data_IF_916232358626
#
_entry.id   IF_916232358626
#
_cell.length_a   1.000
_cell.length_b   1.000
_cell.length_c   1.000
_cell.angle_alpha   90.00
_cell.angle_beta   90.00
_cell.angle_gamma   90.00
#
_symmetry.space_group_name_H-M   'P 1'
#
loop_
_entity.id
_entity.type
_entity.pdbx_description
1 polymer ?
#
# COMPACT_ATOMS: atom_id res chain seq x y z
N UNK A 1 2.83 12.06 -19.77
CA UNK A 1 3.34 11.39 -19.30
C UNK A 1 2.97 9.87 -18.20
N UNK A 2 2.44 10.67 -17.79
CA UNK A 2 1.61 9.90 -16.36
C UNK A 2 -0.01 10.55 -16.41
N UNK A 3 -0.69 9.47 -16.87
CA UNK A 3 -2.06 9.55 -16.85
C UNK A 3 -3.72 9.26 -15.67
N UNK A 4 -4.45 9.65 -15.49
CA UNK A 4 -5.09 8.67 -14.16
C UNK A 4 -5.93 7.87 -14.95
N UNK A 5 -6.18 6.93 -14.68
CA UNK A 5 -6.92 6.18 -15.27
C UNK A 5 -8.01 5.28 -14.64
N UNK A 6 -9.51 6.09 -14.41
CA UNK A 6 -10.48 6.07 -13.40
C UNK A 6 -11.13 4.59 -13.79
N UNK A 7 -11.52 3.75 -12.99
CA UNK A 7 -12.05 2.10 -12.82
C UNK A 7 -13.49 1.62 -12.36
N UNK A 8 -14.16 1.91 -13.54
CA UNK A 8 -15.68 1.71 -12.55
C UNK A 8 -15.81 0.28 -11.82
N UNK A 9 -16.65 -0.10 -11.01
CA UNK A 9 -16.90 -1.26 -10.04
C UNK A 9 -17.79 -1.91 -10.86
N UNK A 10 -18.88 -1.50 -11.59
CA UNK A 10 -20.03 -2.34 -11.90
C UNK A 10 -19.73 -3.44 -12.71
N UNK A 11 -19.86 -4.22 -12.24
CA UNK A 11 -19.78 -5.83 -12.62
C UNK A 11 -18.67 -6.19 -13.35
N UNK A 12 -17.58 -5.65 -12.59
CA UNK A 12 -16.07 -6.33 -12.57
C UNK A 12 -15.92 -6.43 -11.64
N UNK A 13 -15.23 -7.84 -11.12
CA UNK A 13 -14.50 -8.10 -9.74
C UNK A 13 -13.51 -6.99 -9.71
N UNK A 14 -13.38 -6.20 -8.87
CA UNK A 14 -12.36 -5.15 -8.07
C UNK A 14 -11.05 -5.57 -7.67
N UNK A 15 -9.84 -5.32 -8.19
CA UNK A 15 -8.27 -5.88 -8.10
C UNK A 15 -7.55 -4.64 -7.74
N UNK A 16 -7.92 -3.43 -7.77
CA UNK A 16 -7.53 -2.40 -7.90
C UNK A 16 -7.61 -1.01 -6.15
N UNK A 17 -7.41 -0.34 -6.00
CA UNK A 17 -7.64 0.54 -4.91
C UNK A 17 -8.04 2.10 -5.43
N UNK A 18 -8.68 2.58 -4.66
CA UNK A 18 -8.91 3.96 -4.84
C UNK A 18 -9.97 4.20 -6.45
N UNK A 19 -9.63 5.02 -7.18
CA UNK A 19 -10.53 5.10 -8.04
C UNK A 19 -10.01 4.56 -9.58
N UNK A 20 -8.97 3.99 -9.21
CA UNK A 20 -8.73 2.83 -10.55
C UNK A 20 -6.82 3.30 -10.39
N UNK A 21 -6.77 3.67 -11.64
CA UNK A 21 -4.58 3.51 -11.70
C UNK A 21 -4.04 4.61 -12.20
N UNK A 22 -2.74 5.14 -11.96
CA UNK A 22 -1.94 5.85 -12.74
C UNK A 22 -1.27 5.23 -13.94
N UNK A 23 -1.50 5.76 -15.18
CA UNK A 23 -1.35 5.06 -16.04
C UNK A 23 0.01 6.02 -16.78
N UNK A 24 1.31 4.97 -16.65
CA UNK A 24 2.47 5.18 -16.82
C UNK A 24 3.34 5.24 -18.26
N UNK A 25 3.65 6.03 -19.19
CA UNK A 25 4.79 6.02 -20.27
C UNK A 25 5.56 5.31 -19.95
N UNK A 26 6.78 4.44 -20.76
CA UNK A 26 7.68 4.09 -21.04
C UNK A 26 9.12 5.27 -20.65
N UNK A 27 9.79 4.92 -19.72
CA UNK A 27 10.76 5.90 -19.14
C UNK A 27 10.19 7.20 -18.10
N UNK A 28 9.14 7.29 -18.09
CA UNK A 28 8.46 8.17 -16.80
C UNK A 28 8.27 7.33 -15.47
N UNK A 29 7.71 7.66 -14.42
CA UNK A 29 7.97 7.58 -13.34
C UNK A 29 6.85 8.66 -11.85
N UNK A 30 6.62 7.94 -10.99
CA UNK A 30 5.77 8.42 -10.09
C UNK A 30 6.71 8.68 -8.60
N UNK A 31 6.27 9.53 -8.09
CA UNK A 31 6.82 9.80 -6.46
C UNK A 31 5.88 9.70 -5.68
N UNK A 32 5.97 8.67 -4.54
CA UNK A 32 5.15 8.44 -3.53
C UNK A 32 5.69 9.26 -2.84
N UNK A 33 4.65 10.24 -1.62
CA UNK A 33 4.59 10.65 -0.51
C UNK A 33 4.61 10.07 0.48
N UNK A 34 5.50 9.55 1.68
CA UNK A 34 5.02 8.83 2.22
C UNK A 34 5.20 9.63 4.45
N UNK A 35 4.58 10.25 5.02
CA UNK A 35 4.61 10.97 6.01
C UNK A 35 3.69 10.82 6.93
N UNK A 36 3.22 9.55 6.85
CA UNK A 36 2.12 8.84 8.17
C UNK A 36 2.69 7.54 8.63
N UNK A 37 3.79 7.08 8.85
CA UNK A 37 4.60 6.58 9.57
C UNK A 37 4.14 5.90 10.76
N UNK A 38 3.22 4.69 11.33
CA UNK A 38 3.63 5.26 12.74
C UNK A 38 4.29 4.49 13.74
N UNK A 39 5.04 3.78 13.06
CA UNK A 39 6.45 3.02 14.01
C UNK A 39 7.55 2.97 13.35
N UNK A 40 8.92 3.34 14.23
CA UNK A 40 10.46 3.31 13.63
C UNK A 40 10.95 1.94 12.97
N UNK A 41 11.20 1.26 12.03
CA UNK A 41 11.70 0.26 11.87
C UNK A 41 11.52 0.01 10.25
N UNK A 42 11.50 -1.15 9.77
CA UNK A 42 11.75 -1.79 8.20
C UNK A 42 10.29 -1.96 7.83
N UNK A 43 10.24 -1.34 6.81
CA UNK A 43 8.75 -1.77 6.23
C UNK A 43 9.19 -2.34 4.58
N UNK A 44 8.72 -3.45 4.21
CA UNK A 44 8.99 -4.33 2.68
C UNK A 44 7.97 -3.10 1.70
N UNK A 45 8.43 -2.95 0.62
CA UNK A 45 7.59 -2.24 -0.05
C UNK A 45 7.30 -3.00 -1.47
N UNK A 46 5.59 -3.14 -1.49
CA UNK A 46 5.00 -3.88 -1.93
C UNK A 46 4.19 -2.77 -3.66
N UNK A 47 4.83 -3.02 -4.51
CA UNK A 47 4.08 -2.23 -5.63
C UNK A 47 3.22 -3.20 -6.33
N UNK A 48 2.19 -2.61 -6.46
CA UNK A 48 0.82 -3.14 -7.07
C UNK A 48 0.34 -2.38 -8.46
N UNK A 49 0.26 -3.19 -9.40
CA UNK A 49 0.52 -2.83 -10.71
C UNK A 49 -0.48 -4.05 -12.10
N UNK A 50 -0.97 -3.40 -12.97
CA UNK A 50 -1.64 -4.08 -14.13
C UNK A 50 -0.63 -3.91 -15.39
N UNK A 51 -0.02 -4.89 -16.08
CA UNK A 51 0.51 -4.56 -17.42
C UNK A 51 -0.98 -4.23 -18.56
N UNK A 52 -0.17 -3.45 -19.33
CA UNK A 52 -1.29 -3.40 -20.53
C UNK A 52 -0.72 -4.40 -21.77
N UNK A 53 0.46 -4.83 -21.46
CA UNK A 53 0.88 -5.59 -22.98
C UNK A 53 1.81 -6.80 -22.03
N UNK A 54 1.92 -7.78 -22.98
CA UNK A 54 3.16 -9.14 -22.66
C UNK A 54 4.68 -9.12 -22.38
N UNK A 55 5.13 -7.61 -22.27
CA UNK A 55 6.38 -7.61 -22.19
C UNK A 55 6.22 -7.07 -21.07
N UNK A 56 7.38 -7.66 -20.10
CA UNK A 56 7.71 -7.27 -18.77
C UNK A 56 8.75 -6.05 -18.75
N UNK A 57 8.60 -5.43 -17.22
CA UNK A 57 8.91 -4.12 -17.25
C UNK A 57 10.01 -4.14 -16.06
N UNK A 58 10.88 -3.08 -15.96
CA UNK A 58 11.49 -2.89 -14.73
C UNK A 58 11.27 -1.50 -14.09
N UNK A 59 11.78 -1.47 -12.78
CA UNK A 59 10.87 -0.60 -11.81
C UNK A 59 12.59 0.03 -11.35
N UNK A 60 12.88 1.06 -11.47
CA UNK A 60 14.26 1.84 -10.76
C UNK A 60 13.69 2.64 -9.10
N UNK A 61 13.81 2.04 -8.49
CA UNK A 61 13.26 2.67 -7.14
C UNK A 61 14.39 2.77 -6.43
N UNK A 62 13.74 4.32 -5.59
CA UNK A 62 14.81 5.24 -4.90
C UNK A 62 13.80 5.37 -3.81
N UNK A 63 14.27 5.57 -2.70
CA UNK A 63 13.85 6.41 -1.45
C UNK A 63 14.82 7.48 -1.02
N UNK A 64 14.18 8.57 -0.90
CA UNK A 64 14.74 9.83 -0.48
C UNK A 64 14.07 10.50 0.83
N UNK A 65 14.71 11.60 1.74
CA UNK A 65 14.26 12.38 2.65
C UNK A 65 14.96 13.45 2.42
N UNK A 66 14.14 15.00 2.50
CA UNK A 66 14.55 16.22 2.54
C UNK A 66 15.12 16.24 3.98
N UNK A 67 14.87 15.78 4.89
CA UNK A 67 14.99 15.85 6.80
C UNK A 67 15.93 14.79 6.75
N UNK A 68 16.87 14.49 7.70
CA UNK A 68 17.56 13.83 8.29
C UNK A 68 16.56 13.02 9.23
N UNK A 69 16.82 11.51 9.21
CA UNK A 69 15.69 10.69 10.03
C UNK A 69 17.00 11.18 11.51
N UNK A 70 15.89 10.79 12.80
CA UNK A 70 16.57 11.21 13.75
C UNK A 70 16.32 10.30 14.76
N UNK A 71 15.82 9.09 14.53
CA UNK A 71 15.45 7.95 15.26
C UNK A 71 16.64 7.30 15.58
N UNK A 72 16.90 6.68 16.96
CA UNK A 72 18.00 5.84 16.84
C UNK A 72 17.84 4.73 16.29
N UNK A 73 16.72 4.30 15.59
CA UNK A 73 16.74 3.13 14.74
C UNK A 73 16.94 3.34 13.06
N UNK A 74 16.39 4.78 12.78
CA UNK A 74 16.78 4.85 11.05
C UNK A 74 17.89 6.22 11.11
N UNK A 75 18.38 6.58 11.93
CA UNK A 75 19.30 7.74 12.03
C UNK A 75 20.63 7.95 11.52
N UNK A 76 20.84 6.80 11.57
CA UNK A 76 21.98 6.15 11.11
C UNK A 76 22.02 5.54 9.93
N UNK A 77 20.94 5.67 9.26
CA UNK A 77 21.03 5.04 7.54
C UNK A 77 20.31 6.02 7.02
N UNK A 78 21.05 7.04 6.18
CA UNK A 78 21.34 7.66 4.93
C UNK A 78 21.79 6.69 3.77
N UNK A 79 20.93 5.85 3.34
CA UNK A 79 21.66 5.69 2.22
C UNK A 79 22.23 6.59 1.05
N UNK A 80 23.20 6.56 0.72
CA UNK A 80 23.50 7.31 -0.42
C UNK A 80 22.44 7.28 -1.18
N UNK A 81 21.17 7.78 -2.03
CA UNK A 81 20.63 7.86 -2.63
C UNK A 81 20.53 6.43 -4.26
N UNK A 82 20.61 5.56 -2.95
CA UNK A 82 21.15 4.42 -4.03
C UNK A 82 19.60 3.66 -4.41
N UNK A 83 19.48 4.00 -5.77
CA UNK A 83 18.38 2.95 -6.69
C UNK A 83 18.75 2.15 -6.90
N UNK A 84 17.77 1.13 -6.55
CA UNK A 84 17.68 -0.33 -7.45
C UNK A 84 16.69 -0.86 -8.35
N UNK A 85 17.05 -1.78 -8.77
CA UNK A 85 16.01 -2.46 -10.04
C UNK A 85 15.42 -3.27 -9.14
N UNK A 86 14.40 -3.30 -9.81
CA UNK A 86 13.32 -4.56 -9.47
C UNK A 86 12.59 -4.80 -10.77
N UNK A 87 12.68 -6.09 -11.16
CA UNK A 87 11.46 -6.90 -12.27
C UNK A 87 10.23 -6.79 -11.49
N UNK A 88 9.09 -6.50 -12.85
CA UNK A 88 7.90 -6.77 -12.87
C UNK A 88 7.58 -7.32 -14.32
N UNK A 89 7.27 -8.12 -13.93
CA UNK A 89 6.80 -9.87 -14.58
C UNK A 89 5.37 -9.30 -15.06
N UNK A 90 4.89 -9.54 -16.65
CA UNK A 90 3.50 -9.22 -17.17
C UNK A 90 2.90 -10.47 -16.49
N UNK A 91 2.70 -11.45 -16.17
CA UNK A 91 1.90 -12.42 -15.34
C UNK A 91 2.03 -11.85 -13.63
N UNK A 92 2.30 -10.91 -13.56
CA UNK A 92 2.15 -11.05 -11.96
C UNK A 92 1.33 -9.72 -11.92
N UNK A 93 0.76 -9.06 -10.86
CA UNK A 93 0.07 -8.14 -10.42
C UNK A 93 0.24 -7.18 -9.17
N UNK A 94 1.58 -7.28 -8.39
CA UNK A 94 2.20 -6.96 -7.38
C UNK A 94 3.75 -7.57 -7.69
N UNK A 95 4.84 -7.07 -6.98
CA UNK A 95 6.02 -7.53 -6.65
C UNK A 95 5.85 -6.57 -5.21
N UNK A 96 6.79 -7.78 -4.11
CA UNK A 96 7.47 -7.06 -3.50
C UNK A 96 8.67 -7.11 -3.76
N UNK A 97 9.39 -5.62 -3.43
CA UNK A 97 10.37 -5.02 -4.11
C UNK A 97 11.50 -5.52 -2.98
N UNK A 98 12.95 -6.03 -3.59
CA UNK A 98 13.68 -6.66 -2.76
C UNK A 98 14.74 -6.28 -1.30
N UNK A 99 14.52 -4.39 -1.36
CA UNK A 99 15.23 -3.92 -0.63
C UNK A 99 14.01 -3.09 0.30
N UNK A 100 13.99 -3.86 1.69
CA UNK A 100 13.30 -3.20 2.65
C UNK A 100 13.77 -1.45 3.13
N UNK A 101 12.73 -0.86 3.42
CA UNK A 101 13.62 0.58 3.86
C UNK A 101 13.04 0.76 5.26
N UNK A 102 13.73 1.25 6.33
CA UNK A 102 13.17 2.13 7.51
C UNK A 102 12.84 3.56 7.74
N UNK A 103 11.47 3.51 8.07
CA UNK A 103 10.86 4.41 7.59
C UNK A 103 10.95 5.03 9.47
N UNK A 104 10.57 6.17 9.77
CA UNK A 104 9.85 6.65 11.28
C UNK A 104 9.36 7.56 11.07
N UNK A 105 8.64 7.69 12.03
CA UNK A 105 7.37 8.75 12.83
C UNK A 105 7.76 10.83 12.25
N UNK A 106 7.11 11.14 11.48
CA UNK A 106 7.34 12.56 11.55
C UNK A 106 8.66 13.24 10.47
N UNK A 107 8.45 11.40 9.93
CA UNK A 107 9.58 12.12 8.78
C UNK A 107 9.71 12.24 7.42
N UNK A 108 8.93 13.06 6.76
CA UNK A 108 8.43 13.13 5.37
C UNK A 108 9.15 12.55 4.27
N UNK A 109 9.30 11.18 3.78
CA UNK A 109 10.03 10.55 3.04
C UNK A 109 8.99 10.32 1.31
N UNK A 110 10.22 10.34 0.14
CA UNK A 110 9.60 10.24 -0.89
C UNK A 110 9.91 9.33 -1.72
N UNK A 111 9.18 7.93 -1.99
CA UNK A 111 9.57 6.84 -2.91
C UNK A 111 9.22 7.20 -4.16
N UNK A 112 10.19 7.12 -4.34
CA UNK A 112 10.29 7.19 -6.63
C UNK A 112 10.49 5.84 -7.03
N UNK A 113 9.69 5.79 -8.18
CA UNK A 113 9.74 4.67 -8.84
C UNK A 113 9.45 4.98 -10.23
N UNK A 114 11.03 4.83 -11.02
CA UNK A 114 10.73 5.61 -12.37
C UNK A 114 10.27 3.96 -13.31
N UNK A 115 9.81 3.69 -14.67
CA UNK A 115 9.59 2.33 -14.95
C UNK A 115 9.67 2.89 -16.39
N UNK A 116 10.13 1.44 -16.95
CA UNK A 116 10.60 0.80 -18.10
C UNK A 116 10.44 0.06 -18.78
N UNK A 117 10.37 -0.44 -20.21
CA UNK A 117 10.03 -2.00 -20.26
C UNK A 117 11.67 -2.61 -20.02
N UNK A 118 11.68 -3.62 -19.92
CA UNK A 118 12.59 -4.62 -19.41
C UNK A 118 13.46 -5.05 -20.91
N UNK A 119 14.87 -5.02 -20.98
CA UNK A 119 15.86 -5.54 -21.93
C UNK A 119 15.82 -4.42 -23.20
N UNK A 120 15.25 -3.59 -23.39
CA UNK A 120 14.67 -2.36 -24.32
C UNK A 120 15.88 -1.41 -24.11
N UNK A 121 16.50 -0.98 -24.97
CA UNK A 121 17.29 0.34 -25.19
C UNK A 121 16.95 1.42 -25.24
N UNK A 122 15.46 1.24 -26.88
CA UNK A 122 14.75 2.16 -27.21
C UNK A 122 13.17 2.40 -26.10
N UNK A 123 12.99 3.54 -25.86
CA UNK A 123 11.93 3.94 -25.57
C UNK A 123 10.49 3.82 -26.37
N UNK A 124 9.32 3.08 -26.16
CA UNK A 124 8.37 3.11 -26.93
C UNK A 124 6.91 4.26 -26.78
N UNK A 125 7.16 4.99 -27.73
CA UNK A 125 6.01 6.17 -27.27
C UNK A 125 4.80 5.54 -27.16
N UNK A 126 3.96 4.29 -27.42
CA UNK A 126 3.17 3.53 -27.37
C UNK A 126 3.00 2.69 -26.11
N UNK A 127 3.87 2.74 -25.32
CA UNK A 127 4.01 1.27 -24.27
C UNK A 127 3.74 2.25 -22.87
N UNK A 128 2.88 1.43 -22.54
CA UNK A 128 2.70 2.00 -20.95
C UNK A 128 2.26 0.91 -19.69
N UNK A 129 2.34 1.47 -18.52
CA UNK A 129 1.91 0.21 -17.42
C UNK A 129 0.97 0.59 -16.59
N UNK A 130 0.01 0.11 -16.00
CA UNK A 130 -0.89 0.99 -15.02
C UNK A 130 -0.49 0.63 -13.50
N UNK A 131 -0.68 1.73 -12.98
CA UNK A 131 0.53 1.12 -11.12
C UNK A 131 -0.85 1.84 -10.22
N UNK A 132 -1.62 0.86 -9.50
CA UNK A 132 -2.31 0.96 -8.50
C UNK A 132 -2.08 1.67 -7.13
N UNK A 133 -0.97 1.13 -6.51
CA UNK A 133 -0.97 1.80 -5.34
C UNK A 133 0.83 0.64 -4.96
N UNK A 134 1.44 1.98 -4.04
CA UNK A 134 2.93 1.04 -3.03
C UNK A 134 2.35 1.26 -1.93
N UNK A 135 2.46 0.36 -1.18
CA UNK A 135 2.12 -0.96 0.20
C UNK A 135 3.24 -0.44 0.74
N UNK A 136 3.35 -0.10 2.28
CA UNK A 136 4.63 -0.30 2.98
C UNK A 136 4.02 -1.55 4.29
N UNK A 137 4.78 -2.73 4.01
CA UNK A 137 4.06 -3.68 5.05
C UNK A 137 5.25 -3.88 6.03
N UNK A 138 4.60 -3.88 7.43
CA UNK A 138 5.49 -3.77 8.65
C UNK A 138 6.16 -5.20 8.63
N UNK A 139 7.75 -5.34 8.86
CA UNK A 139 7.99 -6.42 9.16
C UNK A 139 8.21 -6.49 10.69
N UNK A 140 6.68 -7.15 11.01
CA UNK A 140 6.05 -7.61 12.45
C UNK A 140 7.18 -8.10 13.06
N UNK A 141 8.56 -8.80 12.43
CA UNK A 141 9.22 -9.78 13.76
C UNK A 141 10.13 -8.26 14.36
N UNK A 142 10.37 -7.46 14.06
CA UNK A 142 10.83 -6.26 14.84
C UNK A 142 9.96 -6.01 15.76
N UNK A 143 8.67 -5.89 15.90
CA UNK A 143 7.69 -5.65 17.26
C UNK A 143 7.86 -6.24 18.41
N UNK A 144 7.83 -5.25 19.47
CA UNK A 144 7.65 -5.95 20.47
C UNK A 144 6.65 -6.81 21.00
N UNK A 145 7.08 -8.00 21.60
CA UNK A 145 6.49 -9.41 21.33
C UNK A 145 6.48 -10.10 20.17
N UNK A 146 6.67 -10.25 19.45
CA UNK A 146 7.36 -10.49 17.86
C UNK A 146 8.75 -10.79 17.70
N UNK A 147 9.39 -9.91 18.10
CA UNK A 147 10.76 -10.23 18.44
C UNK A 147 11.45 -10.76 19.53
N UNK A 148 12.67 -11.42 18.95
CA UNK A 148 13.46 -12.36 20.30
C UNK A 148 13.06 -13.87 20.00
N UNK A 149 13.58 -14.50 21.14
CA UNK A 149 13.88 -16.23 20.96
C UNK A 149 12.65 -16.18 22.39
N UNK A 150 11.60 -15.83 22.59
CA UNK A 150 10.79 -15.64 23.86
C UNK A 150 9.69 -17.26 23.05
N UNK A 151 9.73 -18.00 24.17
CA UNK A 151 8.31 -19.37 23.30
C UNK A 151 7.06 -18.23 22.76
N UNK A 152 6.60 -17.31 23.25
CA UNK A 152 5.11 -17.15 22.67
C UNK A 152 5.29 -16.05 21.92
N UNK A 153 6.85 -15.83 21.75
CA UNK A 153 7.37 -14.44 20.48
C UNK A 153 7.10 -15.54 19.42
N UNK A 154 8.06 -16.65 19.42
CA UNK A 154 8.22 -17.53 18.55
C UNK A 154 7.23 -17.81 18.21
N UNK A 155 6.23 -18.42 18.41
CA UNK A 155 4.54 -19.46 18.78
C UNK A 155 4.12 -18.47 17.44
N UNK A 156 4.05 -16.83 18.03
CA UNK A 156 3.32 -15.85 17.10
C UNK A 156 3.59 -16.14 15.55
N UNK A 157 5.28 -16.08 15.60
CA UNK A 157 5.81 -15.66 14.69
C UNK A 157 5.45 -16.79 13.57
N UNK A 158 4.99 -17.81 13.80
CA UNK A 158 5.19 -19.58 13.34
C UNK A 158 3.38 -19.59 13.05
N UNK A 159 2.85 -18.90 13.55
CA UNK A 159 1.64 -18.60 13.06
C UNK A 159 1.38 -18.09 11.99
N UNK A 160 1.60 -16.32 12.12
CA UNK A 160 1.40 -15.97 10.72
C UNK A 160 2.50 -16.09 9.56
N UNK A 161 3.50 -16.56 10.10
CA UNK A 161 4.42 -17.76 8.53
C UNK A 161 3.16 -18.62 8.17
N UNK A 162 2.87 -19.60 8.69
CA UNK A 162 2.05 -20.70 8.57
C UNK A 162 0.56 -20.60 8.10
N UNK A 163 -0.10 -19.56 8.61
CA UNK A 163 -1.34 -19.06 7.96
C UNK A 163 -1.42 -18.13 7.03
N UNK A 164 -0.02 -17.58 6.49
CA UNK A 164 0.40 -16.59 5.34
C UNK A 164 -0.66 -15.48 5.71
N UNK A 165 -0.61 -14.69 7.22
CA UNK A 165 -1.90 -13.58 7.71
C UNK A 165 -1.28 -12.32 6.75
N UNK A 166 -0.02 -12.21 6.44
CA UNK A 166 0.08 -11.08 6.04
C UNK A 166 0.17 -11.30 4.35
N UNK A 167 0.18 -12.40 3.97
CA UNK A 167 -0.04 -12.66 2.09
C UNK A 167 -1.82 -11.95 1.68
N UNK A 168 -2.88 -11.77 2.63
CA UNK A 168 -4.14 -11.21 2.36
C UNK A 168 -3.80 -9.53 1.82
N UNK A 169 -2.79 -8.91 2.18
CA UNK A 169 -2.68 -7.91 2.06
C UNK A 169 -2.05 -7.36 1.12
N UNK A 170 -1.19 -8.65 -0.03
CA UNK A 170 -0.61 -8.16 -1.30
C UNK A 170 -1.28 -8.01 -2.18
N UNK A 171 -2.86 -7.83 -2.42
CA UNK A 171 -3.55 -7.35 -3.50
C UNK A 171 -4.57 -6.75 -2.58
N UNK A 172 -5.24 -6.45 -3.84
CA UNK A 172 -6.93 -5.31 -2.93
C UNK A 172 -7.63 -5.72 -3.92
N UNK A 173 -9.50 -5.83 -3.42
CA UNK A 173 -9.21 -5.88 -2.24
C UNK A 173 -8.78 -6.99 -1.40
N UNK A 174 -8.53 -6.82 0.28
CA UNK A 174 -7.78 -8.22 0.86
C UNK A 174 -8.66 -9.08 1.08
N UNK A 175 -8.47 -10.19 0.94
CA UNK A 175 -9.31 -11.45 1.39
C UNK A 175 -9.38 -11.50 3.11
N UNK A 176 -10.96 -11.99 2.96
CA UNK A 176 -11.21 -12.00 4.24
C UNK A 176 -10.17 -12.98 5.20
N UNK A 177 -9.38 -12.30 6.72
CA UNK A 177 -8.82 -13.01 7.42
C UNK A 177 -9.87 -14.00 8.01
N UNK A 178 -9.12 -15.32 8.61
CA UNK A 178 -9.30 -16.21 9.51
C UNK A 178 -8.69 -16.22 10.57
N UNK A 179 -9.83 -16.08 11.65
CA UNK A 179 -10.13 -15.93 13.08
C UNK A 179 -8.86 -15.77 13.71
N UNK A 180 -7.92 -16.82 13.23
CA UNK A 180 -6.72 -16.97 14.14
C UNK A 180 -5.84 -15.53 13.23
N UNK A 181 -5.72 -14.88 12.58
CA UNK A 181 -4.52 -14.34 11.84
C UNK A 181 -5.26 -12.47 11.90
N UNK A 182 -6.83 -12.89 12.13
CA UNK A 182 -7.38 -11.49 12.22
C UNK A 182 -7.12 -11.26 13.73
N UNK A 183 -6.45 -12.15 15.01
CA UNK A 183 -6.14 -11.85 16.41
C UNK A 183 -4.78 -11.74 15.79
N UNK A 184 -4.24 -11.98 15.17
CA UNK A 184 -2.49 -11.75 15.13
C UNK A 184 -2.50 -10.13 14.70
N UNK A 185 -3.05 -10.21 13.94
CA UNK A 185 -3.43 -9.02 12.78
C UNK A 185 -3.89 -7.85 13.42
N UNK A 186 -4.40 -7.92 14.32
CA UNK A 186 -5.13 -6.79 15.55
C UNK A 186 -4.26 -6.27 16.45
N UNK A 187 -2.82 -7.29 17.06
CA UNK A 187 -2.06 -6.95 17.87
C UNK A 187 -1.01 -6.55 17.18
N UNK A 188 -0.68 -6.69 16.41
CA UNK A 188 0.21 -6.31 15.29
C UNK A 188 -0.08 -4.69 15.00
N UNK A 189 -1.52 -4.52 14.34
CA UNK A 189 -2.05 -3.11 14.38
C UNK A 189 -1.79 -2.54 15.53
N UNK A 190 -1.89 -2.84 16.60
CA UNK A 190 -2.20 -2.05 18.23
C UNK A 190 -0.73 -1.83 18.34
N UNK A 191 0.21 -2.63 18.45
CA UNK A 191 1.56 -2.45 18.59
C UNK A 191 2.30 -1.46 17.56
N UNK A 192 1.53 -1.29 16.71
CA UNK A 192 2.42 -0.68 15.65
C UNK A 192 1.58 1.38 16.00
N UNK A 193 0.31 1.34 16.66
CA UNK A 193 -0.58 2.37 16.74
C UNK A 193 -0.53 2.59 17.92
N UNK A 194 -0.35 2.06 18.70
CA UNK A 194 -0.36 2.39 20.33
C UNK A 194 -2.17 2.09 20.63
N UNK A 195 -2.66 1.32 20.34
CA UNK A 195 -3.64 1.19 19.81
C UNK A 195 -4.73 0.77 19.02
N UNK A 196 -6.08 1.08 19.24
CA UNK A 196 -7.16 1.27 17.94
C UNK A 196 -6.68 2.97 17.22
N UNK A 197 -7.31 2.76 15.86
CA UNK A 197 -7.38 4.02 15.44
C UNK A 197 -8.99 4.14 15.42
N UNK A 198 -9.37 5.77 15.91
CA UNK A 198 -10.08 5.92 15.61
C UNK A 198 -11.02 6.14 13.84
N UNK A 199 -12.42 5.43 13.91
CA UNK A 199 -13.02 5.41 12.49
C UNK A 199 -13.24 6.30 11.38
N UNK A 200 -12.82 7.80 12.29
CA UNK A 200 -13.42 9.33 10.66
C UNK A 200 -14.13 8.78 9.72
N UNK A 201 -15.44 8.27 9.98
CA UNK A 201 -16.60 8.30 9.05
C UNK A 201 -16.74 9.39 8.67
N UNK A 202 -16.74 9.72 7.08
CA UNK A 202 -17.58 10.89 6.80
C UNK A 202 -19.09 11.42 7.32
N UNK A 203 -19.54 12.43 7.91
CA UNK A 203 -21.05 12.40 8.53
C UNK A 203 -21.71 12.47 7.60
N UNK A 204 -21.78 13.06 5.97
CA UNK A 204 -22.25 13.40 5.05
C UNK A 204 -22.01 11.65 3.76
N UNK A 205 -20.96 11.35 3.59
CA UNK A 205 -21.29 10.24 3.35
C UNK A 205 -21.02 8.70 3.59
N UNK A 206 -21.16 8.69 4.83
CA UNK A 206 -21.18 7.32 5.59
C UNK A 206 -23.10 7.37 6.31
N UNK A 207 -23.73 6.05 6.54
CA UNK A 207 -24.59 5.56 7.33
C UNK A 207 -24.13 6.18 8.54
N UNK A 208 -23.30 5.19 9.28
CA UNK A 208 -22.91 5.79 10.62
C UNK A 208 -22.05 6.73 11.27
N UNK A 209 -21.49 6.63 12.30
CA UNK A 209 -20.08 6.78 12.68
C UNK A 209 -19.34 6.09 13.25
N UNK A 210 -19.97 4.57 13.44
CA UNK A 210 -19.20 3.23 13.46
C UNK A 210 -18.61 2.45 12.73
N UNK A 211 -17.51 1.89 12.52
CA UNK A 211 -16.41 1.56 11.43
C UNK A 211 -16.51 -0.03 11.61
N UNK A 212 -16.09 -1.01 10.67
CA UNK A 212 -15.79 -2.32 11.24
C UNK A 212 -14.50 -1.99 11.77
N UNK A 213 -14.72 -3.00 12.98
CA UNK A 213 -13.74 -2.96 13.32
C UNK A 213 -12.07 -3.63 13.14
N UNK A 214 -12.44 -4.50 11.96
CA UNK A 214 -11.40 -4.98 11.28
C UNK A 214 -11.47 -4.13 9.75
N UNK A 215 -10.12 -3.56 9.45
CA UNK A 215 -9.68 -2.58 8.61
C UNK A 215 -10.48 -1.60 8.59
N UNK A 216 -11.94 -1.14 9.14
CA UNK A 216 -12.16 0.24 9.48
C UNK A 216 -12.72 0.90 8.55
N UNK A 217 -13.23 -0.48 7.74
CA UNK A 217 -14.36 0.34 6.74
C UNK A 217 -15.38 1.07 7.01
N UNK A 218 -15.86 2.02 6.89
CA UNK A 218 -17.22 2.72 6.96
C UNK A 218 -18.25 2.26 6.13
N UNK A 219 -19.72 2.09 6.40
CA UNK A 219 -20.73 1.99 5.60
C UNK A 219 -21.46 2.89 5.00
N UNK A 220 -20.85 2.95 3.62
CA UNK A 220 -20.78 3.93 2.49
C UNK A 220 -22.73 4.59 2.34
N UNK A 221 -22.89 5.34 1.71
CA UNK A 221 -23.60 5.99 1.05
C UNK A 221 -24.06 5.41 -0.12
N UNK A 222 -24.98 5.15 -1.07
CA UNK A 222 -25.20 5.11 -2.44
C UNK A 222 -23.96 5.87 -3.35
N UNK A 223 -23.55 4.86 -4.15
CA UNK A 223 -22.40 5.57 -4.70
C UNK A 223 -21.21 6.71 -4.26
N UNK A 224 -21.25 5.85 -3.29
CA UNK A 224 -19.63 6.56 -2.12
C UNK A 224 -18.80 5.76 -1.68
N UNK A 225 -17.45 5.98 -1.79
CA UNK A 225 -16.82 5.02 -1.52
C UNK A 225 -15.32 5.55 -0.84
N UNK A 226 -14.55 4.91 -0.32
CA UNK A 226 -13.12 4.98 0.69
C UNK A 226 -13.74 4.33 1.59
N UNK A 227 -12.41 4.93 3.12
CA UNK A 227 -12.34 4.04 3.90
C UNK A 227 -13.20 4.29 4.76
N UNK A 228 -13.29 6.14 4.62
CA UNK A 228 -14.20 6.98 5.35
C UNK A 228 -15.11 7.92 4.39
N UNK A 229 -15.12 6.78 3.51
CA UNK A 229 -16.79 7.30 2.42
C UNK A 229 -17.13 8.56 2.24
N UNK A 230 -15.80 9.30 1.91
CA UNK A 230 -15.36 10.56 1.99
C UNK A 230 -15.65 11.13 0.17
N UNK A 231 -15.74 10.42 -0.75
CA UNK A 231 -15.76 10.79 -2.46
C UNK A 231 -16.78 10.15 -2.89
N UNK A 232 -17.02 10.85 -3.93
CA UNK A 232 -18.24 9.94 -5.05
C UNK A 232 -17.24 8.66 -5.54
N UNK A 233 -17.92 7.82 -5.53
CA UNK A 233 -17.36 6.26 -6.50
C UNK A 233 -16.86 6.92 -8.38
N UNK A 234 -16.16 6.52 -8.74
CA UNK A 234 -15.86 6.85 -9.87
C UNK A 234 -17.31 6.79 -11.09
N UNK A 235 -17.65 7.93 -12.15
CA UNK A 235 -18.78 8.37 -12.72
C UNK A 235 -20.04 8.58 -12.07
N UNK A 236 -19.73 9.05 -10.61
CA UNK A 236 -20.67 9.91 -9.96
C UNK A 236 -20.13 10.77 -9.62
N UNK A 237 -21.44 11.97 -9.15
CA UNK A 237 -20.94 13.41 -8.66
C UNK A 237 -21.75 13.72 -7.36
N UNK A 238 -21.90 15.32 -7.39
CA UNK A 238 -22.46 15.89 -6.31
C UNK A 238 -22.59 15.24 -4.92
N UNK A 239 -21.65 14.89 -4.77
CA UNK A 239 -21.22 14.24 -2.87
C UNK A 239 -21.76 15.07 -1.72
N UNK A 240 -22.72 14.26 -1.21
CA UNK A 240 -23.86 15.56 -0.15
C UNK A 240 -24.32 13.81 0.43
N UNK A 241 -25.53 14.71 1.37
CA UNK A 241 -26.65 13.54 2.62
C UNK A 241 -27.20 12.93 1.74
N UNK A 242 -27.19 12.42 0.79
CA UNK A 242 -27.84 11.06 0.22
C UNK A 242 -26.93 10.33 -0.69
N UNK A 243 -25.34 10.72 -0.76
CA UNK A 243 -24.32 10.25 -1.35
C UNK A 243 -24.18 10.81 -2.66
N UNK A 244 -24.10 10.23 -3.53
CA UNK A 244 -23.79 10.87 -4.85
C UNK A 244 -24.35 10.26 -6.32
N UNK A 245 -24.72 10.74 -7.09
CA UNK A 245 -25.67 10.76 -8.34
C UNK A 245 -24.85 10.95 -9.34
#
# INVERSE_FOLDING_TARGET
DVEEVVRDSAGRMVTWTGSGFARVRDGAGLTFRVDDVPYPMDYELLLRYEPESAEDWEAVVGVSSRVLPTSPRCGNLLPSEQMYRESLPHSRRYVLLSRPFCFEPSTPYEVTVRLQRAGVTQRHPGAFILIDSLVLLPRVSELPGFHGAEAAAATRREELERYRCLEAFHMAPPHPLAQACARLVCSVSALLHGGALPCQCDPQGSRSSECQAQGGQCECKPHVLGRRCDRCAPGSYGFGPLGCS
#
